data_IF_368931897075
#
_entry.id   IF_368931897075
#
_cell.length_a   1.000
_cell.length_b   1.000
_cell.length_c   1.000
_cell.angle_alpha   90.00
_cell.angle_beta   90.00
_cell.angle_gamma   90.00
#
_symmetry.space_group_name_H-M   'P 1'
#
loop_
_entity.id
_entity.type
_entity.pdbx_description
1 polymer ?
#
# COMPACT_ATOMS: atom_id res chain seq x y z
N UNK A 1 -13.50 35.26 -29.00
CA UNK A 1 -12.86 35.32 -27.91
C UNK A 1 -12.78 33.25 -27.56
N UNK A 2 -13.78 32.70 -27.28
CA UNK A 2 -13.80 31.65 -27.16
C UNK A 2 -12.65 30.19 -27.88
N UNK A 3 -12.77 30.54 -28.67
CA UNK A 3 -12.06 29.29 -29.43
C UNK A 3 -10.41 29.11 -28.89
N UNK A 4 -9.89 29.94 -28.41
CA UNK A 4 -8.15 30.61 -27.63
C UNK A 4 -7.99 29.97 -26.00
N UNK A 5 -9.26 30.22 -25.64
CA UNK A 5 -9.19 29.39 -24.26
C UNK A 5 -8.96 27.49 -24.61
N UNK A 6 -10.03 27.55 -25.73
CA UNK A 6 -10.48 26.12 -25.94
C UNK A 6 -8.77 25.55 -26.00
N UNK A 7 -8.41 26.33 -26.97
CA UNK A 7 -6.58 25.45 -27.09
C UNK A 7 -5.62 25.55 -26.16
N UNK A 8 -5.86 26.94 -24.98
CA UNK A 8 -5.16 26.96 -24.08
C UNK A 8 -5.64 25.10 -23.07
N UNK A 9 -6.31 25.41 -23.19
CA UNK A 9 -7.08 24.29 -22.07
C UNK A 9 -6.48 23.21 -22.84
N UNK A 10 -6.71 22.56 -23.85
CA UNK A 10 -6.03 21.51 -25.15
C UNK A 10 -4.33 21.27 -24.89
N UNK A 11 -4.05 22.16 -24.95
CA UNK A 11 -2.29 22.08 -24.84
C UNK A 11 -2.18 22.36 -23.01
N UNK A 12 -2.64 22.19 -22.24
CA UNK A 12 -2.07 22.08 -20.85
C UNK A 12 -2.94 20.50 -20.83
N UNK A 13 -3.65 20.10 -21.32
CA UNK A 13 -4.26 18.83 -20.83
C UNK A 13 -3.43 17.95 -21.96
N UNK A 14 -2.83 17.68 -22.74
CA UNK A 14 -1.45 16.92 -23.67
C UNK A 14 -0.67 17.14 -22.88
N UNK A 15 0.00 18.12 -22.46
CA UNK A 15 1.39 18.24 -21.52
C UNK A 15 1.28 17.45 -20.43
N UNK A 16 0.05 17.51 -19.81
CA UNK A 16 -0.40 16.44 -18.45
C UNK A 16 -0.15 15.24 -18.94
N UNK A 17 -0.50 14.40 -19.75
CA UNK A 17 -0.90 13.38 -20.68
C UNK A 17 0.82 13.11 -21.22
N UNK A 18 1.30 13.85 -21.57
CA UNK A 18 2.42 13.35 -22.03
C UNK A 18 3.70 13.17 -20.69
N UNK A 19 3.70 14.07 -19.78
CA UNK A 19 4.15 13.76 -18.20
C UNK A 19 3.79 12.54 -17.53
N UNK A 20 2.62 12.18 -17.59
CA UNK A 20 1.69 11.06 -17.09
C UNK A 20 2.45 10.09 -17.79
N UNK A 21 2.50 9.67 -19.05
CA UNK A 21 2.79 8.88 -19.72
C UNK A 21 5.14 8.53 -19.64
N UNK A 22 5.40 9.40 -19.54
CA UNK A 22 6.98 9.31 -18.84
C UNK A 22 6.85 8.61 -17.53
N UNK A 23 5.97 9.27 -16.49
CA UNK A 23 5.98 8.48 -15.22
C UNK A 23 5.90 7.26 -15.62
N UNK A 24 4.63 6.79 -16.29
CA UNK A 24 4.43 5.39 -16.27
C UNK A 24 5.27 4.62 -17.56
N UNK A 25 6.00 5.35 -17.66
CA UNK A 25 7.22 4.13 -18.52
C UNK A 25 8.06 3.86 -17.87
N UNK A 26 8.50 4.60 -16.98
CA UNK A 26 9.67 4.14 -15.84
C UNK A 26 9.05 3.23 -14.86
N UNK A 27 7.39 3.06 -14.50
CA UNK A 27 7.20 2.27 -13.03
C UNK A 27 6.63 0.82 -14.27
N UNK A 28 6.15 1.10 -15.56
CA UNK A 28 5.69 -0.28 -16.45
C UNK A 28 7.34 -0.90 -16.88
N UNK A 29 8.02 -0.40 -17.00
CA UNK A 29 9.41 -1.11 -17.79
C UNK A 29 9.94 -1.76 -15.99
N UNK A 30 9.37 -1.02 -14.97
CA UNK A 30 9.88 -1.74 -13.54
C UNK A 30 8.98 -3.31 -13.88
N UNK A 31 7.94 -3.14 -13.85
CA UNK A 31 7.05 -4.27 -13.75
C UNK A 31 7.10 -5.24 -15.01
N UNK A 32 8.02 -4.82 -15.92
CA UNK A 32 8.28 -5.56 -17.29
C UNK A 32 7.13 -5.78 -18.36
N UNK A 33 6.26 -4.33 -18.27
CA UNK A 33 5.46 -4.24 -19.64
C UNK A 33 6.03 -3.60 -20.65
N UNK A 34 5.87 -3.84 -22.19
CA UNK A 34 5.70 -2.98 -23.30
C UNK A 34 5.35 -1.59 -23.21
N UNK A 35 6.08 -0.60 -23.52
CA UNK A 35 5.99 0.60 -23.21
C UNK A 35 6.01 1.30 -24.35
N UNK A 36 6.18 0.64 -25.61
CA UNK A 36 6.70 1.35 -26.91
C UNK A 36 5.63 2.29 -27.96
N UNK A 37 4.13 1.98 -27.55
CA UNK A 37 3.29 2.52 -28.04
C UNK A 37 2.22 2.77 -27.06
N UNK A 38 1.90 3.47 -26.10
CA UNK A 38 0.61 3.98 -25.29
C UNK A 38 -0.18 5.72 -25.84
N UNK A 39 -1.19 4.65 -25.75
CA UNK A 39 -2.27 5.76 -26.76
C UNK A 39 -2.55 6.32 -25.30
N UNK A 40 -3.18 7.45 -25.84
CA UNK A 40 -3.93 8.59 -24.83
C UNK A 40 -4.88 7.79 -23.88
N UNK A 41 -5.70 7.12 -24.59
CA UNK A 41 -6.71 5.98 -23.23
C UNK A 41 -5.74 5.08 -22.57
N UNK A 42 -4.53 4.49 -22.92
CA UNK A 42 -3.95 3.39 -22.25
C UNK A 42 -3.42 4.54 -21.02
N UNK A 43 -2.77 5.17 -21.22
CA UNK A 43 -1.87 6.39 -20.13
C UNK A 43 -3.34 6.42 -19.31
N UNK A 44 -4.34 6.55 -19.81
CA UNK A 44 -4.99 7.11 -18.41
C UNK A 44 -5.78 6.27 -17.74
N UNK A 45 -5.95 4.71 -18.49
CA UNK A 45 -6.15 3.70 -17.88
C UNK A 45 -5.30 3.06 -16.61
N UNK A 46 -3.75 2.78 -17.44
CA UNK A 46 -2.26 2.21 -16.59
C UNK A 46 -2.22 3.26 -15.14
N UNK A 47 -2.32 4.87 -15.47
CA UNK A 47 -2.23 5.52 -14.52
C UNK A 47 -3.68 5.35 -13.42
N UNK A 48 -4.61 5.12 -13.85
CA UNK A 48 -6.01 4.93 -12.56
C UNK A 48 -5.34 3.57 -11.83
N UNK A 49 -4.92 2.47 -12.81
CA UNK A 49 -5.24 1.17 -12.63
C UNK A 49 -3.66 1.26 -11.59
N UNK A 50 -2.60 2.18 -11.41
CA UNK A 50 -1.50 1.92 -11.07
C UNK A 50 -1.99 2.82 -9.57
N UNK A 51 -2.50 3.89 -9.31
CA UNK A 51 -3.11 4.45 -8.45
C UNK A 51 -3.91 3.62 -7.48
N UNK A 52 -4.92 3.20 -8.36
CA UNK A 52 -5.84 1.91 -7.73
C UNK A 52 -4.95 1.08 -6.58
N UNK A 53 -3.60 0.69 -7.24
CA UNK A 53 -2.85 -0.39 -6.64
C UNK A 53 -1.71 0.52 -5.29
N UNK A 54 -1.30 1.75 -5.72
CA UNK A 54 -0.78 2.57 -4.46
C UNK A 54 -1.77 2.99 -3.25
N UNK A 55 -3.14 3.32 -3.77
CA UNK A 55 -3.90 2.71 -2.60
C UNK A 55 -4.27 1.62 -1.97
N UNK A 56 -3.98 0.32 -2.69
CA UNK A 56 -4.12 -0.87 -1.85
C UNK A 56 -2.86 -0.86 -1.08
N UNK A 57 -1.58 -0.83 -1.29
CA UNK A 57 -0.23 -1.00 -0.58
C UNK A 57 -0.38 0.21 0.24
N UNK A 58 -1.04 1.13 0.65
CA UNK A 58 -1.11 2.52 1.12
C UNK A 58 0.33 3.08 0.86
N UNK A 59 0.81 3.12 -0.79
CA UNK A 59 1.72 3.65 -0.81
C UNK A 59 1.99 5.18 -1.50
N UNK A 60 0.56 5.52 -1.20
CA UNK A 60 0.20 7.11 -1.65
C UNK A 60 0.30 8.13 -0.43
N UNK A 61 0.07 7.65 0.46
CA UNK A 61 0.74 8.31 1.91
C UNK A 61 -0.52 8.95 2.30
N UNK A 62 -1.92 8.66 1.62
CA UNK A 62 -3.23 9.06 1.69
C UNK A 62 -4.31 8.51 2.89
N UNK A 63 -3.72 7.52 3.58
CA UNK A 63 -4.45 6.87 4.45
C UNK A 63 -4.41 7.77 5.46
N UNK A 64 -5.18 8.49 6.19
CA UNK A 64 -4.88 9.17 7.32
C UNK A 64 -4.38 8.81 8.51
N UNK A 65 -4.38 9.96 9.46
CA UNK A 65 -3.63 9.58 10.43
C UNK A 65 -3.72 8.00 11.09
N UNK A 66 -5.11 7.66 10.86
CA UNK A 66 -6.00 6.29 11.60
C UNK A 66 -5.30 5.26 10.98
N UNK A 67 -5.13 5.02 10.20
CA UNK A 67 -3.98 3.47 9.41
C UNK A 67 -3.06 3.98 9.99
N UNK A 68 -2.18 4.68 10.19
CA UNK A 68 -0.93 4.80 10.87
C UNK A 68 -0.86 4.42 12.57
N UNK A 69 -1.37 4.49 13.32
CA UNK A 69 -2.50 4.42 14.26
C UNK A 69 -2.27 2.62 14.41
N UNK A 70 -3.31 2.06 13.60
CA UNK A 70 -3.47 0.80 13.54
C UNK A 70 -2.33 0.03 12.96
N UNK A 71 -1.27 0.28 12.41
CA UNK A 71 -0.44 -0.12 11.82
C UNK A 71 0.84 -0.25 13.29
N UNK A 72 0.37 0.73 13.59
CA UNK A 72 1.88 0.71 15.16
C UNK A 72 0.78 0.11 16.22
N UNK A 73 -0.69 -0.19 16.32
CA UNK A 73 -0.99 -0.73 17.36
C UNK A 73 -0.96 -2.27 16.77
N UNK A 74 -1.35 -3.00 15.95
CA UNK A 74 -0.63 -3.96 15.26
C UNK A 74 0.39 -4.77 15.39
N UNK A 75 1.33 -3.71 15.16
CA UNK A 75 3.39 -3.85 15.66
C UNK A 75 3.33 -4.01 16.82
N UNK A 76 2.43 -3.22 17.82
CA UNK A 76 2.61 -3.35 19.22
C UNK A 76 1.95 -5.02 19.99
N UNK A 77 0.68 -5.00 19.31
CA UNK A 77 -0.11 -6.41 19.24
C UNK A 77 1.35 -7.42 19.24
N UNK A 78 1.84 -7.41 18.09
CA UNK A 78 2.62 -8.54 17.42
C UNK A 78 3.49 -9.04 18.41
N UNK A 79 4.28 -7.77 18.72
CA UNK A 79 5.34 -7.56 19.63
C UNK A 79 5.12 -8.55 20.97
N UNK A 80 3.62 -8.23 21.40
CA UNK A 80 3.13 -8.60 22.85
C UNK A 80 3.30 -10.01 22.74
N UNK A 81 2.78 -10.42 21.61
CA UNK A 81 2.72 -12.01 21.24
C UNK A 81 3.31 -12.70 21.13
N UNK A 82 4.88 -12.25 20.30
CA UNK A 82 6.26 -12.67 20.73
C UNK A 82 6.40 -12.66 22.09
N UNK A 83 6.92 -11.94 22.85
CA UNK A 83 6.76 -11.73 24.20
C UNK A 83 6.38 -12.72 25.26
N UNK A 84 4.33 -12.81 24.73
CA UNK A 84 3.93 -14.14 25.28
C UNK A 84 4.17 -15.72 24.81
N UNK A 85 4.60 -15.12 23.64
CA UNK A 85 5.10 -16.83 22.95
C UNK A 85 6.82 -17.37 23.83
N UNK A 86 7.42 -16.21 23.58
CA UNK A 86 8.83 -16.77 24.44
C UNK A 86 8.84 -16.65 25.87
N UNK A 87 7.69 -16.13 26.50
CA UNK A 87 7.84 -16.39 28.05
C UNK A 87 6.90 -17.87 28.41
N UNK A 88 6.02 -17.99 27.53
CA UNK A 88 5.23 -19.53 27.53
C UNK A 88 6.27 -20.78 27.33
N UNK A 89 7.10 -20.55 26.17
CA UNK A 89 8.45 -21.39 26.13
C UNK A 89 9.38 -21.50 27.06
N UNK A 90 9.40 -20.22 27.79
CA UNK A 90 10.68 -20.60 28.66
C UNK A 90 10.66 -21.13 29.87
N UNK A 91 11.84 -22.11 30.14
CA UNK A 91 11.80 -23.33 31.04
C UNK A 91 11.78 -22.95 32.55
N UNK A 92 11.64 -21.81 32.85
CA UNK A 92 11.72 -21.20 33.78
C UNK A 92 10.26 -20.84 34.12
N UNK A 93 9.81 -21.86 34.57
CA UNK A 93 8.10 -21.66 35.45
C UNK A 93 7.91 -22.56 36.50
N UNK A 94 7.18 -22.08 37.27
CA UNK A 94 6.73 -22.80 38.35
C UNK A 94 5.70 -22.00 38.64
N UNK A 95 4.39 -22.42 38.58
CA UNK A 95 3.56 -23.70 37.63
C UNK A 95 3.59 -24.11 36.57
N UNK A 96 3.23 -24.84 35.61
CA UNK A 96 3.17 -24.90 33.84
C UNK A 96 1.98 -24.35 33.85
N UNK A 97 1.73 -23.59 32.47
CA UNK A 97 0.88 -23.10 32.12
C UNK A 97 0.30 -23.67 31.48
N UNK A 98 -1.16 -24.01 31.23
CA UNK A 98 -1.95 -24.98 30.47
C UNK A 98 -1.52 -24.39 28.97
N UNK A 99 -1.13 -25.58 27.93
CA UNK A 99 -0.60 -25.16 26.94
C UNK A 99 -1.76 -24.79 26.01
N UNK A 100 -2.73 -25.54 25.98
CA UNK A 100 -4.21 -25.06 25.14
C UNK A 100 -4.71 -23.45 25.54
N UNK A 101 -3.93 -22.92 26.75
CA UNK A 101 -4.78 -21.82 27.10
C UNK A 101 -3.66 -21.01 26.60
N UNK A 102 -2.25 -21.21 26.71
CA UNK A 102 -1.18 -20.48 25.52
C UNK A 102 -1.32 -20.28 24.06
N UNK A 103 -1.95 -21.32 23.55
CA UNK A 103 -2.43 -21.04 22.04
C UNK A 103 -3.01 -20.50 21.72
N UNK A 104 -4.58 -19.99 22.67
CA UNK A 104 -5.69 -19.61 22.58
C UNK A 104 -5.42 -18.08 22.71
N UNK A 105 -4.26 -17.73 23.71
CA UNK A 105 -3.81 -16.29 23.80
C UNK A 105 -3.36 -16.61 23.06
N UNK A 106 -2.01 -16.75 21.84
CA UNK A 106 -1.63 -16.57 20.92
C UNK A 106 -2.73 -15.85 19.65
N UNK A 107 -3.73 -17.13 19.48
CA UNK A 107 -4.29 -16.71 18.30
C UNK A 107 -5.26 -15.58 18.70
N UNK A 108 -5.24 -14.91 20.04
CA UNK A 108 -6.52 -13.57 20.27
C UNK A 108 -5.01 -12.82 20.10
N UNK A 109 -4.29 -12.56 20.67
CA UNK A 109 -3.17 -11.85 19.55
C UNK A 109 -2.41 -11.79 18.48
N UNK A 110 -2.76 -12.48 17.76
CA UNK A 110 -2.61 -12.65 16.04
C UNK A 110 -3.60 -12.01 15.00
N UNK A 111 -4.87 -12.17 15.68
CA UNK A 111 -5.78 -12.16 14.94
C UNK A 111 -6.26 -10.24 14.92
#
# INVERSE_FOLDING_TARGET
MKPLLERKRRARINRCLDELKDLMVVTLQAEGENVSKLEKADILELTVRHLHKLKRHNALGLTGVDSVYADKFRAGFAHCATEVSNYLTSDVRSPPVDPSAGVKLLHHLGA
#
